data_IF_034154210126
#
_entry.id   IF_034154210126
#
_cell.length_a   1.000
_cell.length_b   1.000
_cell.length_c   1.000
_cell.angle_alpha   90.00
_cell.angle_beta   90.00
_cell.angle_gamma   90.00
#
_symmetry.space_group_name_H-M   'P 1'
#
loop_
_entity.id
_entity.type
_entity.pdbx_description
1 polymer ?
#
# COMPACT_ATOMS: atom_id res chain seq x y z
N UNK A 1 -5.33 1.58 -23.96
CA UNK A 1 -5.17 0.98 -22.27
C UNK A 1 -5.98 0.31 -22.34
N UNK A 2 -5.66 -1.45 -22.57
CA UNK A 2 -7.14 -2.77 -22.10
C UNK A 2 -7.36 -2.64 -21.05
N UNK A 3 -6.81 -1.91 -19.77
CA UNK A 3 -7.55 -2.09 -18.62
C UNK A 3 -7.63 -0.71 -17.68
N UNK A 4 -7.96 -0.14 -18.51
CA UNK A 4 -8.61 1.44 -18.08
C UNK A 4 -9.92 1.39 -17.13
N UNK A 5 -10.67 0.48 -17.56
CA UNK A 5 -11.76 0.73 -17.15
C UNK A 5 -11.76 -0.16 -15.97
N UNK A 6 -10.95 -1.02 -15.74
CA UNK A 6 -11.21 -2.27 -14.70
C UNK A 6 -10.51 -1.33 -13.46
N UNK A 7 -9.21 -0.73 -13.89
CA UNK A 7 -8.28 -0.21 -12.91
C UNK A 7 -9.15 0.78 -12.14
N UNK A 8 -9.99 1.74 -12.99
CA UNK A 8 -11.24 3.30 -12.45
C UNK A 8 -11.81 2.43 -11.19
N UNK A 9 -12.74 1.07 -11.90
CA UNK A 9 -13.43 0.87 -10.74
C UNK A 9 -12.42 0.19 -9.59
N UNK A 10 -11.64 -0.37 -9.56
CA UNK A 10 -11.31 -1.02 -8.39
C UNK A 10 -10.57 0.42 -7.91
N UNK A 11 -10.29 1.23 -8.08
CA UNK A 11 -9.96 2.73 -7.53
C UNK A 11 -11.13 2.77 -6.69
N UNK A 12 -11.75 3.10 -7.85
CA UNK A 12 -13.35 3.51 -6.73
C UNK A 12 -14.38 2.62 -5.96
N UNK A 13 -13.83 1.28 -5.96
CA UNK A 13 -13.90 0.49 -4.57
C UNK A 13 -13.26 0.77 -3.93
N UNK A 14 -11.83 0.88 -3.87
CA UNK A 14 -10.83 1.23 -2.81
C UNK A 14 -11.04 1.93 -2.15
N UNK A 15 -11.66 3.89 -2.72
CA UNK A 15 -12.53 4.66 -2.10
C UNK A 15 -13.68 4.89 -1.53
N UNK A 16 -14.20 3.66 -1.87
CA UNK A 16 -15.21 3.79 -1.19
C UNK A 16 -15.21 2.34 0.33
N UNK A 17 -14.06 1.38 0.13
CA UNK A 17 -13.99 0.76 1.58
C UNK A 17 -13.18 1.90 2.22
N UNK A 18 -12.64 2.50 2.03
CA UNK A 18 -11.95 4.14 3.13
C UNK A 18 -12.62 4.63 3.39
N UNK A 19 -14.28 5.07 3.12
CA UNK A 19 -15.32 5.79 3.78
C UNK A 19 -15.59 4.90 4.47
N UNK A 20 -16.01 4.05 4.09
CA UNK A 20 -16.36 2.68 5.37
C UNK A 20 -15.50 2.60 6.67
N UNK A 21 -14.11 2.55 6.34
CA UNK A 21 -13.23 2.61 7.10
C UNK A 21 -12.90 3.63 8.57
N UNK A 22 -13.28 4.62 7.64
CA UNK A 22 -13.39 6.24 8.81
C UNK A 22 -14.80 6.21 9.46
N UNK A 23 -15.86 5.57 8.69
CA UNK A 23 -17.12 5.27 9.49
C UNK A 23 -17.28 4.51 10.75
N UNK A 24 -16.25 3.75 10.74
CA UNK A 24 -16.46 1.92 11.75
C UNK A 24 -15.30 2.96 12.47
N UNK A 25 -13.81 3.45 12.08
CA UNK A 25 -13.32 3.84 13.03
C UNK A 25 -13.33 4.99 14.07
N UNK A 26 -14.35 5.98 13.59
CA UNK A 26 -15.58 6.68 14.46
C UNK A 26 -16.36 6.00 15.61
N UNK A 27 -17.15 4.77 14.73
CA UNK A 27 -17.59 4.09 15.81
C UNK A 27 -17.01 3.24 16.33
N UNK A 28 -16.08 2.60 16.21
CA UNK A 28 -14.91 1.57 17.49
C UNK A 28 -15.02 3.02 18.76
N UNK A 29 -14.36 4.11 18.46
CA UNK A 29 -14.40 5.42 19.57
C UNK A 29 -15.54 6.04 20.15
N UNK A 30 -17.11 5.77 19.35
CA UNK A 30 -18.17 5.96 20.12
C UNK A 30 -18.71 4.91 21.27
N UNK A 31 -18.53 3.50 20.24
CA UNK A 31 -18.82 2.51 21.18
C UNK A 31 -17.86 2.15 22.84
N UNK A 32 -16.91 2.23 22.15
CA UNK A 32 -15.61 2.03 23.52
C UNK A 32 -16.45 3.03 24.61
N UNK A 33 -17.01 3.78 24.88
CA UNK A 33 -17.18 5.11 25.77
C UNK A 33 -18.58 4.63 26.12
N UNK A 34 -19.72 4.04 24.86
CA UNK A 34 -20.97 4.49 25.24
C UNK A 34 -21.57 2.89 25.17
N UNK A 35 -20.68 1.89 24.50
CA UNK A 35 -21.19 0.04 24.79
C UNK A 35 -20.04 -0.77 24.55
N UNK A 36 -19.93 -1.00 25.82
CA UNK A 36 -18.16 -1.61 25.53
C UNK A 36 -18.35 -3.02 25.45
N UNK A 37 -19.48 -3.40 25.30
CA UNK A 37 -20.14 -4.90 25.28
C UNK A 37 -20.04 -4.92 23.46
N UNK A 38 -20.09 -3.52 22.73
CA UNK A 38 -19.79 -4.16 21.10
C UNK A 38 -18.74 -3.70 20.73
N UNK A 39 -17.70 -3.23 21.48
CA UNK A 39 -16.43 -2.75 20.64
C UNK A 39 -15.51 -3.88 20.07
N UNK A 40 -15.39 -5.43 20.64
CA UNK A 40 -14.84 -6.26 20.24
C UNK A 40 -15.41 -6.46 18.80
N UNK A 41 -16.85 -6.32 18.81
CA UNK A 41 -17.22 -6.16 17.26
C UNK A 41 -17.21 -5.59 16.37
N UNK A 42 -17.09 -4.00 16.54
CA UNK A 42 -16.76 -3.00 16.10
C UNK A 42 -15.23 -3.78 15.73
N UNK A 43 -14.34 -3.80 16.26
CA UNK A 43 -12.91 -3.91 16.11
C UNK A 43 -12.79 -4.79 15.18
N UNK A 44 -13.22 -6.47 15.25
CA UNK A 44 -13.42 -6.80 14.37
C UNK A 44 -13.76 -6.80 12.93
N UNK A 45 -15.06 -5.65 12.72
CA UNK A 45 -15.46 -5.35 11.43
C UNK A 45 -14.52 -4.12 10.77
N UNK A 46 -13.53 -3.68 11.93
CA UNK A 46 -12.37 -2.50 11.19
C UNK A 46 -11.51 -3.44 10.78
N UNK A 47 -11.20 -4.66 11.82
CA UNK A 47 -9.78 -5.63 10.91
C UNK A 47 -10.49 -6.20 9.52
N UNK A 48 -12.19 -6.26 9.13
CA UNK A 48 -12.33 -6.91 8.21
C UNK A 48 -12.10 -5.90 6.56
N UNK A 49 -12.44 -5.01 7.55
CA UNK A 49 -12.23 -3.73 6.19
C UNK A 49 -11.13 -3.18 5.82
N UNK A 50 -10.34 -3.46 6.91
CA UNK A 50 -8.41 -3.83 6.88
C UNK A 50 -7.88 -4.74 5.68
N UNK A 51 -8.61 -5.99 5.80
CA UNK A 51 -8.26 -7.09 5.11
C UNK A 51 -8.74 -6.57 2.92
N UNK A 52 -9.85 -6.00 3.36
CA UNK A 52 -10.43 -5.40 2.10
C UNK A 52 -9.78 -4.50 1.29
N UNK A 53 -9.29 -3.61 1.92
CA UNK A 53 -8.55 -2.37 1.39
C UNK A 53 -6.76 -3.11 1.00
N UNK A 54 -6.66 -4.25 1.96
CA UNK A 54 -5.56 -4.69 0.91
C UNK A 54 -5.53 -5.37 -0.22
N UNK A 55 -6.75 -6.50 0.09
CA UNK A 55 -7.07 -7.23 -1.38
C UNK A 55 -7.17 -6.46 -2.47
N UNK A 56 -7.89 -5.23 -1.85
CA UNK A 56 -8.17 -4.16 -3.14
C UNK A 56 -7.01 -3.35 -3.69
N UNK A 57 -6.10 -3.04 -3.00
CA UNK A 57 -5.00 -2.62 -3.23
C UNK A 57 -3.95 -3.16 -4.20
N UNK A 58 -3.90 -4.87 -3.61
CA UNK A 58 -3.36 -5.85 -4.53
C UNK A 58 -3.69 -5.95 -5.85
N UNK A 59 -5.10 -6.26 -5.76
CA UNK A 59 -5.71 -6.15 -7.51
C UNK A 59 -5.76 -5.00 -8.33
N UNK A 60 -5.31 -4.27 -7.96
CA UNK A 60 -5.21 -2.72 -8.38
C UNK A 60 -3.31 -2.45 -8.79
N UNK A 61 -2.78 -3.15 -8.46
CA UNK A 61 -1.40 -2.88 -8.15
C UNK A 61 -0.96 -4.58 -9.53
N UNK A 62 -2.28 -5.01 -9.46
CA UNK A 62 -2.08 -6.32 -10.06
C UNK A 62 -2.36 -5.76 -11.83
N UNK A 63 -3.89 -5.24 -11.28
CA UNK A 63 -4.16 -4.44 -12.86
C UNK A 63 -3.55 -3.24 -13.76
N UNK A 64 -2.62 -3.18 -12.73
CA UNK A 64 -1.42 -1.75 -13.27
C UNK A 64 -0.06 -2.26 -13.80
N UNK A 65 0.36 -3.09 -13.44
CA UNK A 65 1.32 -4.23 -13.69
C UNK A 65 1.40 -4.39 -14.63
N UNK A 66 0.07 -5.60 -15.13
CA UNK A 66 -0.68 -6.20 -16.27
C UNK A 66 -1.19 -5.48 -17.36
N UNK A 67 -1.53 -3.71 -17.34
CA UNK A 67 -1.16 -2.88 -18.38
C UNK A 67 0.23 -2.06 -19.12
N UNK A 68 1.20 -2.44 -18.01
CA UNK A 68 2.84 -1.89 -18.29
C UNK A 68 3.21 -3.22 -19.06
N UNK A 69 2.69 -4.64 -18.45
CA UNK A 69 4.08 -5.47 -19.03
C UNK A 69 4.12 -5.59 -20.63
N UNK A 70 3.39 -4.68 -21.11
CA UNK A 70 3.46 -4.60 -22.53
C UNK A 70 5.15 -3.31 -22.74
N UNK A 71 5.29 -2.90 -21.72
CA UNK A 71 6.37 -2.32 -21.69
C UNK A 71 7.68 -2.63 -20.88
N UNK A 72 7.72 -3.55 -20.24
CA UNK A 72 8.84 -4.05 -19.17
C UNK A 72 9.28 -5.67 -19.20
N UNK A 73 10.09 -5.60 -20.72
CA UNK A 73 11.00 -6.89 -20.58
C UNK A 73 11.73 -6.24 -20.29
N UNK A 74 12.36 -5.84 -18.89
CA UNK A 74 13.39 -6.21 -18.19
C UNK A 74 13.81 -7.72 -17.67
N UNK A 75 14.97 -8.12 -18.03
CA UNK A 75 15.53 -9.21 -16.88
C UNK A 75 15.74 -9.23 -15.89
N UNK A 76 15.21 -9.49 -14.58
CA UNK A 76 15.65 -9.42 -13.92
C UNK A 76 15.45 -8.28 -12.32
N UNK A 77 14.36 -8.28 -11.61
CA UNK A 77 14.47 -7.61 -10.18
C UNK A 77 12.97 -6.89 -10.29
N UNK A 78 12.19 -7.97 -9.01
CA UNK A 78 10.87 -7.69 -8.95
C UNK A 78 11.30 -7.01 -7.23
N UNK A 79 11.23 -5.57 -7.31
CA UNK A 79 11.16 -4.88 -5.97
C UNK A 79 10.70 -5.42 -4.33
N UNK A 80 9.41 -6.45 -5.12
CA UNK A 80 8.82 -7.20 -4.54
C UNK A 80 8.97 -8.58 -3.84
N UNK A 81 10.28 -8.79 -4.71
CA UNK A 81 11.05 -10.06 -3.86
C UNK A 81 11.13 -10.48 -2.49
N UNK A 82 11.12 -11.23 -1.82
CA UNK A 82 11.01 -11.46 -0.28
C UNK A 82 12.88 -10.90 -0.12
N UNK A 83 13.38 -9.49 -0.20
CA UNK A 83 14.36 -9.18 0.07
C UNK A 83 14.11 -9.58 1.70
N UNK A 84 15.73 -10.09 2.28
CA UNK A 84 15.73 -10.39 3.73
C UNK A 84 15.83 -8.83 3.97
N UNK A 85 15.08 -8.59 4.63
CA UNK A 85 14.95 -6.75 5.32
C UNK A 85 16.26 -6.43 6.14
N UNK A 86 17.13 -7.79 6.74
CA UNK A 86 18.66 -7.48 6.70
C UNK A 86 19.25 -7.47 5.90
N UNK A 87 19.05 -7.08 4.82
CA UNK A 87 20.46 -7.18 3.59
C UNK A 87 20.82 -5.48 3.43
N UNK A 88 21.83 -5.76 4.55
CA UNK A 88 22.73 -4.15 4.53
C UNK A 88 23.39 -4.08 2.92
N UNK A 89 22.84 -3.03 2.43
CA UNK A 89 23.86 -2.68 1.46
C UNK A 89 24.97 -2.61 1.29
N UNK A 90 25.44 -3.88 0.46
CA UNK A 90 26.88 -3.47 0.02
C UNK A 90 27.51 -2.06 -1.16
N UNK A 91 27.67 -1.46 -0.10
CA UNK A 91 27.99 0.15 -0.84
C UNK A 91 28.98 -0.42 -1.80
N UNK A 92 28.78 -0.91 -2.88
CA UNK A 92 29.48 0.05 -4.35
C UNK A 92 29.68 1.52 -4.51
N UNK A 93 30.43 1.99 -4.24
CA UNK A 93 31.05 3.53 -4.46
C UNK A 93 30.44 3.53 -5.59
N UNK A 94 29.81 4.63 -5.56
CA UNK A 94 30.61 6.25 -6.41
C UNK A 94 29.91 7.11 -5.92
N UNK A 95 29.95 7.15 -5.26
CA UNK A 95 29.23 8.69 -3.99
C UNK A 95 30.27 9.89 -4.60
N UNK A 96 29.94 10.82 -5.75
CA UNK A 96 30.27 11.95 -6.33
C UNK A 96 30.79 12.59 -4.63
N UNK A 97 31.74 13.35 -4.92
CA UNK A 97 32.61 13.64 -4.02
C UNK A 97 32.75 15.24 -4.09
N UNK A 98 31.37 16.22 -3.90
CA UNK A 98 31.28 16.79 -3.67
C UNK A 98 32.56 17.81 -3.02
N UNK A 99 33.22 18.62 -3.74
CA UNK A 99 34.30 19.06 -3.10
C UNK A 99 33.62 20.69 -2.45
N UNK A 100 33.54 20.38 -1.33
CA UNK A 100 33.89 21.33 -0.45
C UNK A 100 34.89 21.91 -0.40
N UNK A 101 35.13 23.12 -1.01
CA UNK A 101 36.23 24.11 -1.06
C UNK A 101 36.30 25.12 0.78
N UNK A 102 36.81 25.45 1.27
CA UNK A 102 36.84 26.14 2.23
C UNK A 102 38.11 25.80 2.88
N UNK A 103 38.85 26.98 3.09
CA UNK A 103 40.20 27.17 4.31
C UNK A 103 41.38 26.44 3.98
N UNK A 104 42.33 27.39 3.16
CA UNK A 104 43.45 28.45 4.39
C UNK A 104 44.07 29.67 3.49
#
# INVERSE_FOLDING_TARGET
>A
MKNACAISSLARQLGKVSEKLDSLAMGVQDVEQNAPDLTDVYQGLLLDEIEHVQILTLELTKAVVAAAEETNADEGGSVFAAGDLTAEKAGDGDGDNGQSEEKK
#
